data_IF_663002459437
#
_entry.id   IF_663002459437
#
_cell.length_a   1.000
_cell.length_b   1.000
_cell.length_c   1.000
_cell.angle_alpha   90.00
_cell.angle_beta   90.00
_cell.angle_gamma   90.00
#
_symmetry.space_group_name_H-M   'P 1'
#
loop_
_entity.id
_entity.type
_entity.pdbx_description
1 polymer ?
#
# COMPACT_ATOMS: atom_id res chain seq x y z
N UNK A 1 -47.78 -28.82 -10.81
CA UNK A 1 -46.84 -27.67 -10.45
C UNK A 1 -45.39 -28.06 -9.87
N UNK A 2 -44.01 -27.46 -10.52
CA UNK A 2 -42.89 -27.84 -10.34
C UNK A 2 -42.61 -26.55 -9.41
N UNK A 3 -42.12 -26.69 -8.41
CA UNK A 3 -41.26 -25.75 -7.57
C UNK A 3 -40.42 -24.93 -8.45
N UNK A 4 -39.63 -23.97 -8.53
CA UNK A 4 -38.56 -22.98 -9.06
C UNK A 4 -37.83 -23.11 -8.33
N UNK A 5 -36.59 -23.95 -8.20
CA UNK A 5 -35.72 -23.60 -7.44
C UNK A 5 -34.60 -22.34 -7.67
N UNK A 6 -34.76 -21.03 -7.33
CA UNK A 6 -33.95 -19.72 -7.70
C UNK A 6 -32.27 -19.82 -6.62
N UNK A 7 -31.22 -20.28 -7.54
CA UNK A 7 -30.26 -19.65 -6.76
C UNK A 7 -30.22 -19.10 -6.02
N UNK A 8 -29.51 -19.13 -4.85
CA UNK A 8 -29.09 -17.56 -3.69
C UNK A 8 -28.08 -17.21 -4.47
N UNK A 9 -28.07 -15.83 -4.12
CA UNK A 9 -26.69 -14.79 -5.01
C UNK A 9 -25.47 -15.44 -3.59
N UNK A 10 -24.60 -15.85 -3.80
CA UNK A 10 -23.83 -16.08 -2.84
C UNK A 10 -22.95 -14.82 -2.06
N UNK A 11 -22.29 -15.02 -1.03
CA UNK A 11 -21.94 -13.60 -0.04
C UNK A 11 -20.72 -13.00 -0.80
N UNK A 12 -20.87 -11.88 -0.59
CA UNK A 12 -19.71 -11.02 -1.53
C UNK A 12 -18.61 -11.41 -1.08
N UNK A 13 -17.41 -11.36 -1.95
CA UNK A 13 -15.85 -11.85 -1.65
C UNK A 13 -15.60 -10.87 -0.44
N UNK A 14 -15.11 -11.47 0.50
CA UNK A 14 -14.20 -10.45 1.65
C UNK A 14 -12.66 -9.65 1.29
N UNK A 15 -12.65 -8.74 1.25
CA UNK A 15 -11.10 -8.43 0.84
C UNK A 15 -10.38 -9.09 1.97
N UNK A 16 -9.61 -10.01 1.22
CA UNK A 16 -8.71 -10.28 1.95
C UNK A 16 -7.54 -9.89 2.05
N UNK A 17 -6.57 -9.26 2.93
CA UNK A 17 -5.21 -8.58 3.45
C UNK A 17 -5.20 -8.36 2.27
N UNK A 18 -5.07 -7.28 1.83
CA UNK A 18 -3.79 -7.00 1.01
C UNK A 18 -2.68 -6.97 0.78
N UNK A 19 -1.92 -7.62 0.69
CA UNK A 19 -0.58 -7.92 0.73
C UNK A 19 -0.11 -7.34 -0.43
N UNK A 20 0.17 -5.95 -0.20
CA UNK A 20 0.87 -5.25 -0.89
C UNK A 20 2.33 -5.66 -0.95
N UNK A 21 2.56 -5.74 -2.21
CA UNK A 21 4.11 -6.08 -2.15
C UNK A 21 5.00 -5.36 -1.38
N UNK A 22 5.74 -5.31 -0.42
CA UNK A 22 7.02 -4.94 -0.47
C UNK A 22 7.76 -4.04 -0.94
N UNK A 23 8.19 -4.49 -2.32
CA UNK A 23 8.68 -3.54 -2.86
C UNK A 23 8.13 -2.25 -4.03
N UNK A 24 6.51 -2.78 -3.87
CA UNK A 24 5.86 -1.54 -4.67
C UNK A 24 5.62 -0.75 -3.66
N UNK A 25 5.31 -0.83 -1.94
CA UNK A 25 5.79 0.20 -0.99
C UNK A 25 7.04 0.52 -0.77
N UNK A 26 8.50 0.06 -1.33
CA UNK A 26 9.49 0.71 -1.60
C UNK A 26 9.51 1.78 -2.69
N UNK A 27 9.00 1.22 -3.99
CA UNK A 27 9.17 2.19 -5.40
C UNK A 27 8.22 3.05 -4.96
N UNK A 28 6.80 3.08 -4.11
CA UNK A 28 6.07 4.37 -4.13
C UNK A 28 7.11 5.20 -2.50
N UNK A 29 7.55 4.57 -1.82
CA UNK A 29 8.35 5.49 -1.04
C UNK A 29 9.63 6.56 -1.72
N UNK A 30 10.31 5.95 -2.58
CA UNK A 30 11.00 6.58 -3.35
C UNK A 30 10.49 7.12 -4.37
N UNK A 31 9.68 7.43 -5.03
CA UNK A 31 9.20 8.28 -5.81
C UNK A 31 8.47 9.39 -5.07
N UNK A 32 7.88 9.51 -3.69
CA UNK A 32 8.51 10.72 -2.97
C UNK A 32 9.29 11.23 -2.82
N UNK A 33 10.70 11.37 -3.59
CA UNK A 33 11.52 11.86 -2.98
C UNK A 33 11.26 12.82 -4.66
N UNK A 34 10.56 12.31 -5.58
CA UNK A 34 10.44 12.98 -7.47
C UNK A 34 10.59 14.62 -7.12
N UNK A 35 11.05 15.43 -8.04
CA UNK A 35 10.96 16.78 -7.81
C UNK A 35 11.59 17.80 -6.55
N UNK A 36 12.15 17.23 -6.10
CA UNK A 36 12.70 17.90 -4.61
C UNK A 36 13.11 18.88 -4.75
N UNK A 37 13.81 19.42 -6.00
CA UNK A 37 14.77 20.38 -6.48
C UNK A 37 13.39 21.35 -6.36
N UNK A 38 12.30 21.46 -6.67
CA UNK A 38 11.43 22.21 -6.80
C UNK A 38 10.73 22.80 -5.12
N UNK A 39 10.67 21.90 -4.43
CA UNK A 39 10.71 22.39 -2.90
C UNK A 39 11.56 23.37 -2.26
N UNK A 40 11.20 24.20 -1.37
CA UNK A 40 12.05 24.75 -0.47
C UNK A 40 12.82 23.79 0.67
N UNK A 41 14.20 24.06 0.53
CA UNK A 41 15.22 23.24 1.78
C UNK A 41 14.18 22.67 2.57
N UNK A 42 13.41 23.78 3.10
CA UNK A 42 13.18 23.40 4.35
C UNK A 42 11.92 22.42 4.59
N UNK A 43 11.37 22.21 3.18
CA UNK A 43 9.96 20.99 3.30
C UNK A 43 10.91 19.22 2.83
N UNK A 44 12.21 19.62 2.81
CA UNK A 44 12.89 18.58 2.00
C UNK A 44 13.62 17.40 3.19
N UNK A 45 13.33 18.18 4.67
CA UNK A 45 13.63 17.43 5.60
C UNK A 45 12.32 16.96 6.16
N UNK A 46 11.21 16.97 5.61
CA UNK A 46 9.78 16.67 5.57
C UNK A 46 9.34 15.49 4.90
N UNK A 47 9.93 15.90 3.98
CA UNK A 47 9.79 14.87 2.77
C UNK A 47 10.63 13.29 3.04
N UNK A 48 12.31 13.85 3.59
CA UNK A 48 12.85 12.59 3.91
C UNK A 48 12.57 11.72 5.18
N UNK A 49 11.98 12.43 6.08
CA UNK A 49 11.19 12.01 7.08
C UNK A 49 9.85 11.01 7.12
N UNK A 50 9.18 11.43 6.36
CA UNK A 50 7.98 10.45 5.72
C UNK A 50 9.01 9.01 4.77
N UNK A 51 9.90 9.68 4.13
CA UNK A 51 9.95 8.54 3.29
C UNK A 51 11.16 7.63 4.16
N UNK A 52 11.72 8.19 5.21
CA UNK A 52 12.43 6.98 6.26
C UNK A 52 11.03 6.48 6.78
N UNK A 53 10.15 7.01 7.62
CA UNK A 53 9.13 5.88 7.45
C UNK A 53 8.55 5.08 7.20
N UNK A 54 8.00 4.94 5.54
CA UNK A 54 7.68 3.83 4.73
C UNK A 54 8.37 3.33 4.41
N UNK A 55 9.43 3.75 4.39
CA UNK A 55 10.80 2.68 3.85
C UNK A 55 10.77 1.45 5.17
N UNK A 56 11.35 2.46 6.87
CA UNK A 56 11.09 1.69 7.71
C UNK A 56 10.18 0.02 7.63
N UNK A 57 8.36 0.74 7.58
CA UNK A 57 7.79 0.04 7.82
C UNK A 57 7.51 -1.04 6.46
N UNK A 58 7.91 -0.82 5.32
CA UNK A 58 7.89 -1.54 3.89
C UNK A 58 9.38 -2.90 4.12
N UNK A 59 9.75 -2.41 4.77
CA UNK A 59 11.90 -3.49 5.30
C UNK A 59 10.92 -4.21 6.24
N UNK A 60 10.59 -3.53 7.06
CA UNK A 60 10.05 -4.41 8.70
C UNK A 60 8.85 -5.18 8.42
N UNK A 61 7.97 -5.14 6.78
CA UNK A 61 7.07 -6.25 6.35
C UNK A 61 8.03 -7.36 6.02
N UNK A 62 9.00 -7.44 5.39
CA UNK A 62 9.94 -8.08 5.04
C UNK A 62 10.49 -9.38 5.69
N UNK A 63 10.98 -8.48 6.96
CA UNK A 63 11.98 -9.05 7.97
C UNK A 63 11.44 -9.78 8.64
N UNK A 64 10.02 -9.79 8.65
CA UNK A 64 8.93 -11.10 9.17
C UNK A 64 9.12 -12.43 8.65
N UNK A 65 10.05 -13.29 8.43
CA UNK A 65 10.10 -14.42 8.23
C UNK A 65 9.90 -15.63 9.13
#
# INVERSE_FOLDING_TARGET
MHPNVHPVPGPPPTPGPQQTDPRAGIDEAVAGLDDLDTLPPAEHVDRFEAVHTELTVALSSIDKV
#
